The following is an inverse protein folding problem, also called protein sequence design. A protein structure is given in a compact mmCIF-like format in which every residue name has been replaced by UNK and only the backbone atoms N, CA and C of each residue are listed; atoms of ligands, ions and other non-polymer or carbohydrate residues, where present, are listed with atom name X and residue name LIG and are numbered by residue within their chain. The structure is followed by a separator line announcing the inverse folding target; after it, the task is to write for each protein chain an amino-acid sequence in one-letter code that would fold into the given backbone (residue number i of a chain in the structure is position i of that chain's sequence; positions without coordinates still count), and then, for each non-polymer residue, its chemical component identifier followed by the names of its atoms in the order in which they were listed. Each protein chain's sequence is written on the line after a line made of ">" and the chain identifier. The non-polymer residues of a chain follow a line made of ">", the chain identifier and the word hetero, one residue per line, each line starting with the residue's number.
data_IF_398923024612
#
_entry.id   IF_398923024612
#
_cell.length_a   1.000
_cell.length_b   1.000
_cell.length_c   1.000
_cell.angle_alpha   90.00
_cell.angle_beta   90.00
_cell.angle_gamma   90.00
#
_symmetry.space_group_name_H-M   'P 1'
#
loop_
_entity.id
_entity.type
_entity.pdbx_description
1 polymer ?
#
# COMPACT_ATOMS: atom_id res chain seq x y z
N UNK A 1 24.09 -30.80 0.57
CA UNK A 1 24.44 -30.34 -0.72
C UNK A 1 23.89 -28.59 0.36
N UNK A 2 24.81 -27.26 0.74
CA UNK A 2 24.23 -26.16 0.46
C UNK A 2 24.03 -25.46 -0.37
N UNK A 3 22.48 -24.54 -0.18
CA UNK A 3 22.11 -24.01 -1.26
C UNK A 3 23.00 -22.51 -1.43
N UNK A 4 23.21 -22.62 -2.77
CA UNK A 4 24.26 -20.78 -3.12
C UNK A 4 23.61 -19.72 -2.35
N UNK A 5 24.34 -18.97 -2.66
CA UNK A 5 23.74 -17.31 -2.35
C UNK A 5 22.89 -16.80 -2.81
N UNK A 6 22.85 -17.47 -4.26
CA UNK A 6 21.40 -17.07 -5.27
C UNK A 6 20.30 -17.87 -5.09
N UNK A 7 20.36 -19.62 -4.64
CA UNK A 7 19.48 -20.24 -4.24
C UNK A 7 18.31 -19.27 -3.47
N UNK A 8 19.81 -19.04 -1.83
CA UNK A 8 18.72 -18.78 -0.87
C UNK A 8 18.18 -17.13 -1.07
N UNK A 9 18.77 -16.03 -1.98
CA UNK A 9 18.07 -15.01 -2.02
C UNK A 9 16.60 -14.85 -2.72
N UNK A 10 16.70 -15.80 -3.74
CA UNK A 10 15.71 -15.96 -4.73
C UNK A 10 14.47 -16.73 -3.77
N UNK A 11 15.01 -17.99 -2.48
CA UNK A 11 13.48 -18.71 -2.01
C UNK A 11 13.34 -16.90 -0.66
N UNK A 12 14.06 -16.64 -0.29
CA UNK A 12 13.86 -15.22 0.55
C UNK A 12 12.45 -14.63 -0.40
N UNK A 13 12.96 -13.72 -1.89
CA UNK A 13 11.80 -12.81 -2.65
C UNK A 13 10.53 -13.89 -2.79
N UNK A 14 10.57 -15.36 -2.96
CA UNK A 14 9.68 -15.85 -2.90
C UNK A 14 8.58 -16.10 -1.95
N UNK A 15 9.23 -16.18 -0.62
CA UNK A 15 8.37 -16.19 0.70
C UNK A 15 7.76 -14.56 0.50
N UNK A 16 8.62 -13.75 1.16
CA UNK A 16 8.04 -12.21 0.98
C UNK A 16 6.89 -12.07 -0.03
N UNK A 17 6.89 -12.53 -1.07
CA UNK A 17 5.74 -12.57 -2.72
C UNK A 17 4.88 -13.20 -1.99
N UNK A 18 4.75 -14.44 -1.20
CA UNK A 18 3.62 -15.38 -0.70
C UNK A 18 3.12 -14.14 0.95
N UNK A 19 4.37 -13.78 1.48
CA UNK A 19 3.76 -13.55 2.82
C UNK A 19 2.89 -12.01 2.95
N UNK A 20 3.76 -11.38 1.41
CA UNK A 20 3.25 -9.69 1.11
C UNK A 20 1.72 -9.27 1.00
N UNK A 21 1.05 -10.84 0.62
CA UNK A 21 -0.19 -10.62 -0.77
C UNK A 21 -1.27 -11.74 0.55
N UNK A 22 -0.81 -12.84 1.79
CA UNK A 22 -1.38 -12.96 2.29
C UNK A 22 -1.89 -12.17 3.85
N UNK A 23 -0.52 -11.16 4.03
CA UNK A 23 -1.53 -9.78 4.68
C UNK A 23 -2.24 -9.26 4.11
N UNK A 24 -2.38 -8.74 2.94
CA UNK A 24 -3.04 -7.88 2.26
C UNK A 24 -4.43 -8.34 2.24
N UNK A 25 -4.35 -9.53 2.25
CA UNK A 25 -6.11 -10.54 2.33
C UNK A 25 -6.30 -10.48 3.33
N UNK A 26 -5.86 -10.86 4.25
CA UNK A 26 -6.20 -10.94 5.59
C UNK A 26 -5.83 -9.99 6.55
N UNK A 27 -4.70 -9.03 6.89
CA UNK A 27 -3.74 -8.57 7.90
C UNK A 27 -2.83 -9.02 8.59
N UNK A 28 -2.18 -8.58 9.63
CA UNK A 28 -0.93 -8.58 9.54
C UNK A 28 -1.04 -10.54 10.97
N UNK A 29 -2.18 -10.58 11.74
CA UNK A 29 -2.63 -11.98 12.06
C UNK A 29 -2.66 -13.31 11.16
N UNK A 30 -3.10 -12.84 10.10
CA UNK A 30 -3.46 -13.98 9.12
C UNK A 30 -2.01 -14.33 8.55
N UNK A 31 -1.08 -14.46 9.21
CA UNK A 31 0.40 -14.81 8.86
C UNK A 31 0.53 -15.94 9.45
N UNK A 32 0.60 -16.88 8.41
CA UNK A 32 0.77 -18.46 8.91
C UNK A 32 2.38 -18.89 8.29
N UNK A 33 3.50 -19.03 8.77
CA UNK A 33 4.68 -19.72 8.53
C UNK A 33 4.55 -20.90 7.76
N UNK A 34 3.88 -21.61 8.00
CA UNK A 34 3.86 -23.20 7.62
C UNK A 34 3.03 -22.81 6.45
N UNK A 35 2.08 -22.03 6.13
CA UNK A 35 1.12 -21.79 5.01
C UNK A 35 2.13 -21.18 3.95
N UNK A 36 3.21 -19.97 4.20
CA UNK A 36 3.96 -18.99 2.96
C UNK A 36 4.91 -19.85 2.95
N UNK A 37 5.70 -21.01 3.96
CA UNK A 37 7.15 -21.86 3.00
C UNK A 37 6.15 -23.02 2.51
N UNK A 38 5.30 -23.56 2.71
CA UNK A 38 4.34 -24.68 1.37
C UNK A 38 4.27 -23.66 0.20
N UNK A 39 3.76 -22.69 0.20
CA UNK A 39 3.60 -21.73 -0.72
C UNK A 39 4.52 -21.47 -1.87
N UNK A 40 5.59 -21.34 -1.23
CA UNK A 40 6.33 -21.37 -1.51
C UNK A 40 8.24 -22.39 -2.31
N UNK A 41 7.09 -23.57 -1.90
CA UNK A 41 7.85 -24.70 -1.99
C UNK A 41 9.01 -24.95 -1.09
N UNK A 42 8.80 -24.66 0.00
CA UNK A 42 10.13 -24.71 0.49
C UNK A 42 9.75 -25.66 2.34
N UNK A 43 10.37 -26.07 2.57
CA UNK A 43 10.28 -26.87 4.55
C UNK A 43 10.24 -26.07 5.52
N UNK A 44 9.10 -26.02 6.59
CA UNK A 44 8.65 -25.29 7.57
C UNK A 44 10.21 -25.10 8.46
N UNK A 45 11.12 -26.19 8.22
CA UNK A 45 12.52 -25.67 9.27
C UNK A 45 12.98 -25.15 8.43
N UNK A 46 12.74 -24.61 7.02
CA UNK A 46 13.97 -23.67 6.35
C UNK A 46 13.71 -22.04 6.55
N UNK A 47 12.60 -21.83 7.62
CA UNK A 47 12.27 -20.97 7.77
C UNK A 47 13.00 -19.65 8.86
N UNK A 48 13.74 -20.10 9.80
CA UNK A 48 14.99 -19.57 10.78
C UNK A 48 16.08 -19.16 9.79
N UNK A 49 16.32 -19.78 8.57
CA UNK A 49 17.76 -19.95 7.72
C UNK A 49 17.04 -18.48 6.76
N UNK A 50 16.30 -17.88 6.64
CA UNK A 50 15.96 -16.83 5.63
C UNK A 50 15.29 -15.87 6.81
N UNK A 51 14.87 -15.66 8.53
CA UNK A 51 14.12 -14.92 8.37
C UNK A 51 14.39 -15.21 10.42
N UNK A 52 14.98 -14.37 11.49
CA UNK A 52 15.08 -14.73 12.64
C UNK A 52 13.67 -14.96 13.68
N UNK A 53 12.90 -13.96 12.77
CA UNK A 53 11.56 -14.08 13.79
C UNK A 53 10.22 -13.94 12.76
N UNK A 54 9.09 -14.43 13.47
CA UNK A 54 7.62 -13.90 12.99
C UNK A 54 7.55 -12.81 12.65
N UNK A 55 8.60 -11.76 13.91
CA UNK A 55 7.77 -10.18 13.55
C UNK A 55 8.93 -9.75 12.38
N UNK A 56 9.97 -10.36 12.30
CA UNK A 56 11.03 -9.75 11.60
C UNK A 56 10.55 -9.96 9.69
N UNK A 57 9.43 -11.67 9.71
CA UNK A 57 8.90 -11.48 8.27
C UNK A 57 7.77 -10.74 8.48
N UNK A 58 7.05 -10.11 8.99
CA UNK A 58 5.82 -8.92 9.18
C UNK A 58 6.32 -7.85 8.93
N UNK A 59 7.82 -7.49 9.30
CA UNK A 59 8.34 -6.03 8.93
C UNK A 59 8.77 -6.42 7.27
N UNK A 60 9.33 -7.51 6.85
CA UNK A 60 9.81 -7.36 5.57
C UNK A 60 8.38 -8.01 4.36
N UNK A 61 7.19 -7.97 4.99
CA UNK A 61 6.47 -8.42 4.07
C UNK A 61 5.10 -6.80 3.98
N UNK A 62 5.51 -6.44 4.96
CA UNK A 62 5.09 -4.90 5.09
C UNK A 62 5.98 -4.32 4.19
N UNK A 63 6.90 -4.37 4.37
CA UNK A 63 7.46 -3.31 3.09
C UNK A 63 7.42 -3.79 1.60
N UNK A 64 7.19 -5.11 1.47
CA UNK A 64 7.68 -5.71 0.17
C UNK A 64 5.91 -4.96 -0.13
N UNK A 65 5.03 -5.35 0.66
CA UNK A 65 3.77 -4.75 0.20
C UNK A 65 3.55 -3.80 -0.38
N UNK A 66 4.51 -2.12 0.27
CA UNK A 66 4.11 -0.90 0.05
C UNK A 66 4.86 -1.03 -1.40
N UNK A 67 6.13 -1.41 -1.57
CA UNK A 67 7.08 -1.19 -2.68
C UNK A 67 6.28 -1.71 -3.55
N UNK A 68 5.38 -3.10 -3.56
CA UNK A 68 4.34 -3.37 -4.80
C UNK A 68 3.34 -2.62 -5.33
N UNK A 69 2.72 -1.77 -4.20
CA UNK A 69 1.84 -1.01 -4.44
C UNK A 69 2.27 0.53 -5.00
N UNK A 70 3.03 0.72 -4.36
CA UNK A 70 3.82 1.85 -5.17
C UNK A 70 4.33 1.66 -6.79
N UNK A 71 5.05 0.48 -6.98
CA UNK A 71 5.68 0.46 -8.17
C UNK A 71 4.42 -0.15 -9.26
N UNK A 72 3.12 -0.17 -8.44
CA UNK A 72 1.96 -0.54 -9.51
C UNK A 72 1.47 0.75 -9.83
N UNK A 73 1.45 1.55 -8.87
CA UNK A 73 1.61 3.11 -8.82
C UNK A 73 2.48 3.61 -9.74
N UNK A 74 3.66 3.59 -9.89
CA UNK A 74 4.73 4.30 -10.82
C UNK A 74 4.59 3.40 -12.29
N UNK A 75 4.76 2.35 -12.48
CA UNK A 75 4.44 1.45 -13.70
C UNK A 75 3.48 2.33 -14.65
N UNK A 76 1.91 2.65 -14.04
CA UNK A 76 1.11 3.41 -14.80
C UNK A 76 1.36 4.67 -14.94
N UNK A 77 2.45 5.33 -14.89
CA UNK A 77 2.74 6.44 -14.84
C UNK A 77 3.31 6.65 -16.17
N UNK A 78 3.02 7.50 -17.35
CA UNK A 78 3.72 8.38 -18.19
C UNK A 78 5.25 8.55 -17.95
N UNK A 79 5.97 7.83 -18.89
CA UNK A 79 7.62 7.80 -18.65
C UNK A 79 7.51 9.70 -19.02
N UNK A 80 8.04 10.35 -18.40
CA UNK A 80 8.50 11.47 -17.80
C UNK A 80 7.23 12.64 -17.71
N UNK A 81 6.38 12.61 -16.89
CA UNK A 81 5.54 13.47 -16.71
C UNK A 81 4.93 13.32 -15.21
N UNK A 82 5.91 14.67 -14.36
CA UNK A 82 5.07 14.35 -13.05
C UNK A 82 3.67 14.27 -13.11
N UNK A 83 3.45 13.08 -12.02
CA UNK A 83 2.23 13.07 -11.59
C UNK A 83 1.38 13.78 -11.41
N UNK A 84 0.55 14.45 -12.01
CA UNK A 84 -0.24 15.71 -11.21
C UNK A 84 -2.16 14.48 -10.58
N UNK A 85 -2.32 15.77 -9.73
CA UNK A 85 -3.13 14.98 -8.73
C UNK A 85 -4.23 14.33 -9.30
N UNK A 86 -4.84 15.00 -10.53
CA UNK A 86 -5.87 13.87 -11.07
C UNK A 86 -5.82 13.27 -11.92
N UNK A 87 -4.16 12.52 -11.96
CA UNK A 87 -3.97 11.32 -12.67
C UNK A 87 -3.13 10.68 -11.63
N UNK A 88 -3.12 10.86 -10.29
CA UNK A 88 -2.83 10.55 -9.03
C UNK A 88 -4.43 9.67 -8.81
N UNK A 89 -5.52 10.67 -8.45
CA UNK A 89 -6.63 10.49 -7.70
C UNK A 89 -7.59 9.45 -8.66
N UNK A 90 -7.42 10.05 -10.08
CA UNK A 90 -7.96 9.33 -10.90
C UNK A 90 -7.78 7.48 -11.11
N UNK A 91 -6.77 7.32 -10.90
CA UNK A 91 -6.04 6.08 -10.34
C UNK A 91 -6.13 5.28 -9.21
N UNK A 92 -5.60 5.78 -8.47
CA UNK A 92 -6.23 5.41 -7.04
C UNK A 92 -7.39 5.21 -6.39
N UNK A 93 -8.52 6.29 -7.15
CA UNK A 93 -9.76 5.70 -7.07
C UNK A 93 -10.39 5.09 -7.84
N UNK A 94 -9.96 4.61 -8.60
CA UNK A 94 -10.67 2.98 -9.75
C UNK A 94 -11.00 2.21 -9.50
N UNK A 95 -12.37 1.71 -9.71
CA UNK A 95 -12.58 0.13 -9.43
C UNK A 95 -11.26 -0.80 -10.37
N UNK A 96 -10.95 -0.90 -10.74
CA UNK A 96 -9.82 -1.80 -10.82
C UNK A 96 -8.38 -1.25 -9.59
N UNK A 97 -8.27 -0.89 -9.23
CA UNK A 97 -7.41 -0.87 -7.83
C UNK A 97 -8.60 -1.03 -6.79
N UNK A 98 -9.52 -0.83 -6.64
CA UNK A 98 -10.51 -1.27 -5.48
C UNK A 98 -10.23 -2.90 -5.59
N UNK A 99 -10.78 -3.49 -6.49
CA UNK A 99 -11.05 -5.14 -7.05
C UNK A 99 -9.32 -5.89 -6.43
N UNK A 100 -8.57 -5.18 -6.64
CA UNK A 100 -7.08 -5.61 -6.64
C UNK A 100 -6.96 -5.54 -5.25
N UNK A 101 -7.49 -7.27 -4.54
CA UNK A 101 -6.74 -6.71 -2.91
C UNK A 101 -5.61 -7.47 -2.90
N UNK A 102 -5.14 -8.25 -3.83
CA UNK A 102 -3.87 -8.79 -3.47
C UNK A 102 -2.91 -8.43 -3.75
N UNK A 103 -2.35 -7.33 -5.18
CA UNK A 103 -1.48 -6.59 -5.48
C UNK A 103 -1.61 -4.78 -5.09
N UNK A 104 -3.07 -4.39 -5.05
CA UNK A 104 -3.28 -3.43 -4.33
C UNK A 104 -2.92 -2.86 -3.53
N UNK A 105 -3.08 -1.25 -3.28
CA UNK A 105 -2.54 -0.33 -2.16
C UNK A 105 -2.38 -0.98 -0.60
N UNK A 106 -1.41 -1.13 -0.26
CA UNK A 106 -1.02 -2.21 1.33
C UNK A 106 -1.44 -1.06 2.37
N UNK A 107 -1.49 0.43 2.05
CA UNK A 107 -1.62 1.65 3.43
C UNK A 107 -3.18 0.85 3.40
N UNK A 108 -4.10 1.00 2.50
CA UNK A 108 -5.40 1.11 2.82
C UNK A 108 -5.62 -0.29 3.40
N UNK A 109 -4.90 -1.35 3.21
CA UNK A 109 -5.61 -3.14 3.70
C UNK A 109 -4.82 -3.32 4.97
N UNK A 110 -3.76 -2.83 5.55
CA UNK A 110 -3.24 -2.70 6.41
C UNK A 110 -3.06 -1.74 7.66
N UNK A 111 -3.73 -0.42 7.46
CA UNK A 111 -3.18 0.89 8.38
C UNK A 111 -4.38 0.14 9.43
N UNK A 112 -5.33 -0.10 9.71
CA UNK A 112 -5.95 0.05 11.19
C UNK A 112 -5.33 -1.60 11.87
N UNK A 113 -4.58 -2.73 11.35
CA UNK A 113 -3.94 -3.60 11.71
C UNK A 113 -2.13 -2.88 12.29
N UNK A 114 -1.65 -1.84 11.53
CA UNK A 114 -0.51 -1.29 11.77
C UNK A 114 -0.74 -0.42 12.73
N UNK A 115 -1.80 0.38 12.56
CA UNK A 115 -2.58 1.49 14.46
C UNK A 115 -2.49 0.44 15.44
N UNK A 116 -2.93 -0.87 14.96
CA UNK A 116 -3.02 -1.64 16.41
C UNK A 116 -1.84 -2.56 16.87
N UNK A 117 -0.96 -2.66 15.78
CA UNK A 117 0.04 -3.09 16.36
C UNK A 117 0.96 -2.84 17.80
N UNK A 118 1.82 -3.62 18.12
CA UNK A 118 2.43 -3.33 19.26
C UNK A 118 3.84 -3.06 19.13
N UNK A 119 4.27 -3.43 17.71
CA UNK A 119 5.87 -3.85 17.36
C UNK A 119 5.78 -1.71 16.37
N UNK A 120 6.46 -1.19 16.99
CA UNK A 120 7.14 0.31 16.77
C UNK A 120 7.73 0.15 15.36
N UNK A 121 8.46 -1.31 14.92
CA UNK A 121 8.73 -0.96 13.25
C UNK A 121 8.01 -1.47 12.40
N UNK A 122 6.90 -1.99 12.53
CA UNK A 122 5.95 -1.65 11.85
C UNK A 122 5.07 -0.26 11.35
N UNK A 123 5.14 -0.33 12.88
CA UNK A 123 4.66 1.48 12.67
C UNK A 123 5.39 2.42 11.90
N UNK A 124 6.73 2.33 12.26
CA UNK A 124 7.97 3.07 11.97
C UNK A 124 7.88 3.15 9.89
N UNK A 125 8.06 2.04 9.73
CA UNK A 125 8.14 1.56 8.49
C UNK A 125 7.00 2.40 7.56
N UNK A 126 5.39 2.01 7.97
CA UNK A 126 3.96 2.21 7.42
C UNK A 126 4.47 4.18 7.29
N UNK A 127 4.17 5.21 8.61
CA UNK A 127 4.67 6.29 8.68
C UNK A 127 5.64 6.84 7.89
N UNK A 128 6.73 6.28 7.63
CA UNK A 128 7.87 6.71 6.57
C UNK A 128 7.18 6.86 5.57
N UNK A 129 6.40 5.59 4.73
CA UNK A 129 5.85 5.47 3.42
C UNK A 129 4.59 6.83 3.17
N UNK A 130 3.83 7.02 4.36
CA UNK A 130 3.06 7.67 4.52
C UNK A 130 3.38 9.23 3.95
N UNK A 131 4.81 9.54 5.01
CA UNK A 131 4.86 10.79 4.86
C UNK A 131 5.64 10.84 3.75
N UNK A 132 6.33 10.26 2.75
CA UNK A 132 6.97 10.23 1.66
C UNK A 132 5.36 10.73 0.73
N UNK A 133 4.39 10.01 0.60
CA UNK A 133 2.99 10.27 0.16
C UNK A 133 2.41 11.49 0.30
N UNK A 134 2.24 12.05 1.34
CA UNK A 134 2.19 13.24 2.01
C UNK A 134 2.92 14.47 1.04
N UNK A 135 4.16 14.09 0.84
CA UNK A 135 5.25 14.87 0.50
C UNK A 135 4.89 14.98 -0.89
N UNK A 136 4.78 13.93 -1.82
CA UNK A 136 4.58 13.89 -3.31
C UNK A 136 3.61 14.08 -3.98
N UNK A 137 2.39 14.09 -2.62
CA UNK A 137 0.73 15.00 -2.85
C UNK A 137 1.08 16.48 -2.73
N UNK A 138 1.78 16.80 -1.69
CA UNK A 138 1.89 18.17 -1.94
C UNK A 138 2.69 19.28 -3.11
N UNK A 139 3.89 18.14 -3.28
CA UNK A 139 4.37 18.45 -4.26
C UNK A 139 3.43 18.84 -5.77
N UNK A 140 2.77 17.92 -6.03
CA UNK A 140 1.92 17.70 -6.90
C UNK A 140 0.21 18.74 -6.95
N UNK A 141 0.56 19.77 -5.75
CA UNK A 141 -0.59 20.45 -5.62
C UNK A 141 -0.44 21.93 -5.57
N UNK A 142 1.24 22.34 -5.59
CA UNK A 142 1.83 23.57 -5.51
C UNK A 142 3.39 23.62 -4.42
N UNK A 143 3.02 23.13 -3.69
CA UNK A 143 4.06 22.36 -2.46
C UNK A 143 4.05 23.67 -1.50
N UNK A 144 3.31 24.24 -1.34
CA UNK A 144 3.15 25.59 -0.51
C UNK A 144 2.35 24.80 1.32
N UNK A 145 2.60 25.52 2.08
CA UNK A 145 1.96 24.81 3.19
C UNK A 145 0.39 24.91 3.34
N UNK A 146 -0.48 25.04 2.42
CA UNK A 146 -1.85 25.14 1.90
C UNK A 146 -1.72 23.56 1.23
N UNK A 147 -0.74 23.37 0.39
CA UNK A 147 -0.87 22.29 -0.51
C UNK A 147 -0.71 21.07 0.38
N UNK A 148 0.44 21.27 1.44
CA UNK A 148 0.88 20.44 2.71
C UNK A 148 -0.21 19.90 3.41
N UNK A 149 -1.16 20.73 3.99
CA UNK A 149 -2.31 20.68 4.73
C UNK A 149 -3.94 19.06 3.69
N UNK A 150 -3.39 20.33 2.79
CA UNK A 150 -4.15 19.74 1.36
C UNK A 150 -3.81 18.15 1.19
N UNK A 151 -2.74 18.07 0.82
CA UNK A 151 -2.18 16.79 0.64
C UNK A 151 -2.85 15.48 1.66
N UNK A 152 -2.60 15.64 3.41
CA UNK A 152 -2.57 15.01 4.29
C UNK A 152 -4.67 14.61 4.07
N UNK A 153 -4.99 15.35 4.22
CA UNK A 153 -6.72 15.43 3.42
C UNK A 153 -6.80 14.70 2.77
N UNK A 154 -6.43 15.03 1.49
CA UNK A 154 -6.63 13.78 0.08
C UNK A 154 -6.34 12.95 0.34
N UNK A 155 -5.05 12.18 1.17
CA UNK A 155 -4.64 10.76 1.49
C UNK A 155 -5.57 10.25 2.42
N UNK A 156 -5.78 10.87 3.35
CA UNK A 156 -6.84 10.61 4.24
C UNK A 156 -8.40 9.96 3.79
N UNK A 157 -8.87 10.62 3.14
CA UNK A 157 -10.14 10.88 1.88
C UNK A 157 -9.78 9.56 1.09
N UNK A 158 -8.54 9.65 -0.01
CA UNK A 158 -8.07 8.61 -0.63
C UNK A 158 -8.45 7.14 -0.24
N UNK A 159 -7.55 6.77 1.37
CA UNK A 159 -7.67 5.55 1.66
C UNK A 159 -8.79 5.32 2.12
N UNK A 160 -9.30 5.87 3.11
CA UNK A 160 -11.18 6.01 3.63
C UNK A 160 -12.11 5.44 2.27
N UNK A 161 -11.87 6.16 1.50
CA UNK A 161 -13.20 5.96 -0.12
C UNK A 161 -12.06 4.70 -0.51
N UNK A 162 -11.69 4.48 -0.20
CA UNK A 162 -10.93 2.90 -0.76
C UNK A 162 -11.46 1.42 -0.06
N UNK A 163 -10.92 1.94 1.33
CA UNK A 163 -11.68 1.42 2.57
C UNK A 163 -13.10 0.99 2.24
N UNK A 164 -14.06 1.86 2.52
CA UNK A 164 -15.49 1.80 2.34
C UNK A 164 -16.19 1.44 1.29
N UNK A 165 -15.69 1.82 -0.13
CA UNK A 165 -15.77 1.32 -1.23
C UNK A 165 -15.71 -0.30 -1.13
N UNK A 166 -14.33 -1.15 -1.02
CA UNK A 166 -14.62 -2.52 -0.57
C UNK A 166 -16.03 -3.03 0.07
N UNK A 167 -16.20 -2.16 1.44
CA UNK A 167 -17.53 -2.69 2.16
C UNK A 167 -18.93 -2.87 1.67
N UNK A 168 -18.77 -1.77 0.53
CA UNK A 168 -19.77 -1.87 -0.67
C UNK A 168 -19.90 -2.28 -1.90
N UNK A 169 -18.95 -3.31 -2.12
CA UNK A 169 -18.71 -3.99 -3.49
C UNK A 169 -19.63 -4.76 -3.79
N UNK A 170 -19.67 -4.85 -4.93
CA UNK A 170 -21.58 -5.35 -5.74
C UNK A 170 -22.63 -4.35 -5.75
N UNK A 171 -22.26 -3.20 -5.35
CA UNK A 171 -23.61 -2.08 -4.86
C UNK A 171 -23.32 -0.87 -6.32
N UNK A 172 -24.36 -0.36 -6.54
CA UNK A 172 -23.54 1.30 -7.13
C UNK A 172 -23.49 2.41 -6.01
N UNK A 173 -23.48 2.37 -4.76
CA UNK A 173 -22.78 2.81 -3.79
C UNK A 173 -21.05 3.07 -3.63
N UNK A 174 -20.85 1.54 -4.22
CA UNK A 174 -19.21 1.48 -4.15
C UNK A 174 -18.71 2.31 -5.40
N UNK A 175 -19.35 2.59 -6.90
CA UNK A 175 -18.58 3.42 -7.56
C UNK A 175 -19.10 4.82 -7.00
N UNK A 176 -20.16 5.24 -6.40
CA UNK A 176 -20.30 6.44 -6.05
C UNK A 176 -19.35 7.05 -5.26
N UNK A 177 -19.00 6.42 -4.07
CA UNK A 177 -18.42 7.14 -2.88
C UNK A 177 -16.70 6.95 -3.74
N UNK A 178 -16.11 6.19 -4.52
CA UNK A 178 -14.85 6.24 -5.69
C UNK A 178 -15.05 7.70 -6.35
N UNK A 179 -16.05 8.00 -6.93
CA UNK A 179 -16.59 9.51 -7.94
C UNK A 179 -16.66 10.27 -6.89
N UNK A 180 -17.41 10.28 -5.88
CA UNK A 180 -17.34 11.71 -4.67
C UNK A 180 -16.46 12.17 -4.11
N UNK A 181 -15.44 10.78 -3.78
CA UNK A 181 -14.11 11.48 -3.21
C UNK A 181 -13.37 11.85 -4.22
N UNK A 182 -13.37 11.44 -5.18
CA UNK A 182 -12.40 12.17 -6.36
C UNK A 182 -12.41 13.37 -7.16
N UNK A 183 -13.72 13.80 -6.92
CA UNK A 183 -14.62 14.97 -7.39
C UNK A 183 -13.57 15.91 -6.15
N UNK A 184 -14.01 15.59 -4.98
CA UNK A 184 -13.73 16.51 -3.81
C UNK A 184 -12.18 16.98 -3.37
N UNK A 185 -11.37 15.94 -4.30
CA UNK A 185 -10.27 16.15 -3.86
C UNK A 185 -9.62 16.94 -5.05
N UNK A 186 -10.09 16.80 -6.53
CA UNK A 186 -9.76 17.23 -7.37
C UNK A 186 -10.32 19.09 -7.32
N UNK A 187 -11.55 19.53 -6.49
CA UNK A 187 -11.93 20.46 -6.01
C UNK A 187 -11.25 21.55 -5.38
N UNK A 188 -10.65 20.41 -4.06
CA UNK A 188 -9.56 20.60 -2.88
C UNK A 188 -8.24 21.32 -3.84
N UNK A 189 -7.74 20.60 -5.00
CA UNK A 189 -6.75 20.64 -5.37
C UNK A 189 -6.91 22.12 -5.98
N UNK A 190 -8.14 22.46 -6.71
CA UNK A 190 -8.53 23.56 -7.67
C UNK A 190 -8.36 25.06 -7.11
N UNK A 191 -9.16 24.72 -5.20
CA UNK A 191 -8.66 25.60 -4.51
C UNK A 191 -7.50 25.95 -4.05
N UNK A 192 -6.90 25.28 -3.49
CA UNK A 192 -5.25 25.45 -3.50
C UNK A 192 -4.51 26.15 -4.67
N UNK A 193 -4.38 25.81 -5.46
CA UNK A 193 -4.10 26.94 -6.99
C UNK A 193 -4.37 27.79 -7.05
N UNK A 194 -5.68 28.08 -6.79
CA UNK A 194 -6.14 29.57 -7.09
C UNK A 194 -6.09 30.48 -5.56
N UNK A 195 -5.52 29.99 -4.76
CA UNK A 195 -4.94 30.57 -3.21
C UNK A 195 -6.19 31.43 -2.57
N UNK A 196 -7.59 30.25 -2.67
CA UNK A 196 -8.44 30.69 -1.60
C UNK A 196 -8.64 29.98 -0.62
#
# INVERSE_FOLDING_TARGET
>A
MGHSRAEKAESRERILDVAARQIRQGGLDSLSIAEIMKAANLTHGGFYGHFPSRTALIAAALERAMDRGEASFVAARTPNAPGTVKSIVNRYLSPAHRDDTRDGCAIAALSGDVGRAEDDEVRTQMARRLEQSFEDMAKAMGGDPKAEAAAVTAWCAMVGAMSLSRVFRGTGRSDEILRTVRQSILDLDAAVRDGE
#
